data_IF_832504764955
#
_entry.id   IF_832504764955
#
_cell.length_a   1.000
_cell.length_b   1.000
_cell.length_c   1.000
_cell.angle_alpha   90.00
_cell.angle_beta   90.00
_cell.angle_gamma   90.00
#
_symmetry.space_group_name_H-M   'P 1'
#
loop_
_entity.id
_entity.type
_entity.pdbx_description
1 polymer ?
#
# COMPACT_ATOMS: atom_id res chain seq x y z
N UNK A 1 12.20 0.77 -6.62
CA UNK A 1 11.09 0.14 -6.64
C UNK A 1 11.33 -0.04 -8.34
N UNK A 2 10.38 -1.53 -8.45
CA UNK A 2 10.23 -2.27 -10.02
C UNK A 2 9.75 -1.39 -10.63
N UNK A 3 8.86 -0.11 -10.38
CA UNK A 3 8.18 0.71 -11.42
C UNK A 3 8.43 2.17 -11.58
N UNK A 4 7.91 2.90 -12.54
CA UNK A 4 8.75 4.34 -12.72
C UNK A 4 7.30 4.86 -12.94
N UNK A 5 6.47 5.42 -12.16
CA UNK A 5 5.49 6.08 -12.20
C UNK A 5 5.67 7.52 -12.29
N UNK A 6 5.31 8.49 -13.43
CA UNK A 6 5.34 9.56 -13.62
C UNK A 6 6.01 10.80 -12.75
N UNK A 7 5.01 10.24 -11.60
CA UNK A 7 4.59 11.18 -11.02
C UNK A 7 5.69 11.22 -9.73
N UNK A 8 6.59 10.05 -9.58
CA UNK A 8 6.89 9.10 -8.30
C UNK A 8 8.43 9.50 -7.79
N UNK A 9 8.75 9.95 -6.83
CA UNK A 9 10.13 10.25 -6.39
C UNK A 9 11.23 9.45 -6.48
N UNK A 10 10.77 8.12 -6.41
CA UNK A 10 11.06 7.04 -5.55
C UNK A 10 11.72 6.49 -6.77
N UNK A 11 13.12 6.37 -6.72
CA UNK A 11 14.37 5.81 -7.67
C UNK A 11 13.54 4.59 -8.17
N UNK A 12 13.61 4.66 -9.57
CA UNK A 12 13.26 2.56 -10.00
C UNK A 12 14.73 2.31 -10.46
N UNK A 13 14.21 1.26 -9.77
CA UNK A 13 15.66 0.27 -10.00
C UNK A 13 15.32 -1.40 -10.14
N UNK A 14 16.75 -2.07 -9.73
CA UNK A 14 16.58 -3.59 -9.03
C UNK A 14 16.53 -3.17 -7.82
N UNK A 15 15.76 -3.70 -6.37
CA UNK A 15 15.50 -3.71 -5.56
C UNK A 15 16.67 -4.81 -4.76
N UNK A 16 16.85 -3.87 -3.75
CA UNK A 16 17.78 -4.95 -2.88
C UNK A 16 17.08 -6.11 -2.37
N UNK A 17 17.63 -7.43 -1.94
CA UNK A 17 17.03 -8.73 -1.26
C UNK A 17 16.26 -7.45 -0.06
N UNK A 18 15.18 -8.63 0.12
CA UNK A 18 14.06 -8.32 1.51
C UNK A 18 14.65 -8.26 2.83
N UNK A 19 14.79 -7.01 3.58
CA UNK A 19 15.38 -7.38 5.16
C UNK A 19 14.36 -8.21 5.91
N UNK A 20 14.42 -9.35 5.93
CA UNK A 20 13.47 -9.87 7.40
C UNK A 20 13.52 -8.99 8.39
N UNK A 21 14.50 -8.36 9.02
CA UNK A 21 14.64 -7.81 10.76
C UNK A 21 13.64 -6.08 10.28
N UNK A 22 13.81 -5.81 9.22
CA UNK A 22 12.69 -4.59 8.54
C UNK A 22 11.48 -4.21 10.14
N UNK A 23 10.83 -5.38 9.68
CA UNK A 23 9.31 -5.15 10.61
C UNK A 23 10.31 -5.16 12.26
N UNK A 24 10.98 -5.82 12.43
CA UNK A 24 11.58 -5.70 14.20
C UNK A 24 12.10 -4.30 14.41
N UNK A 25 12.90 -3.79 13.68
CA UNK A 25 13.49 -2.53 13.96
C UNK A 25 12.31 -1.43 13.51
N UNK A 26 11.76 -1.53 12.65
CA UNK A 26 10.33 -0.04 12.35
C UNK A 26 9.70 -0.27 13.96
N UNK A 27 9.26 -1.48 13.94
CA UNK A 27 7.96 -1.16 15.40
C UNK A 27 9.55 -0.90 16.36
N UNK A 28 10.41 -1.19 16.69
CA UNK A 28 11.33 -0.66 17.78
C UNK A 28 11.29 0.91 17.89
N UNK A 29 11.94 1.72 16.32
CA UNK A 29 11.86 3.18 16.67
C UNK A 29 10.29 3.70 16.32
N UNK A 30 8.93 2.82 16.42
CA UNK A 30 8.06 3.45 16.39
C UNK A 30 7.62 3.12 17.80
N UNK A 31 8.34 2.78 18.68
CA UNK A 31 8.15 2.56 20.64
C UNK A 31 8.79 3.73 21.10
N UNK A 32 10.07 4.22 20.17
CA UNK A 32 10.82 4.72 21.07
C UNK A 32 10.48 6.06 20.40
N UNK A 33 9.76 6.58 19.06
CA UNK A 33 8.97 8.11 18.75
C UNK A 33 7.78 7.96 19.56
N UNK A 34 6.73 6.97 20.66
CA UNK A 34 5.75 7.09 20.98
C UNK A 34 4.77 7.64 19.75
N UNK A 35 4.64 7.21 18.84
CA UNK A 35 3.72 7.52 17.81
C UNK A 35 2.07 7.38 18.02
N UNK A 36 1.28 7.62 18.11
CA UNK A 36 -0.07 7.09 18.04
C UNK A 36 -0.72 6.94 16.85
N UNK A 37 -0.60 7.44 15.77
CA UNK A 37 -1.00 6.90 14.24
C UNK A 37 0.78 6.45 13.17
N UNK A 38 0.49 5.93 12.53
CA UNK A 38 1.69 5.69 11.58
C UNK A 38 0.94 5.22 10.56
N UNK A 39 1.54 5.71 9.14
CA UNK A 39 1.21 5.20 7.77
C UNK A 39 2.49 4.28 7.45
N UNK A 40 2.24 2.76 6.79
CA UNK A 40 3.43 2.26 6.30
C UNK A 40 3.04 2.10 4.64
N UNK A 41 4.03 2.14 4.02
CA UNK A 41 3.77 2.16 2.62
C UNK A 41 5.31 1.52 2.25
N UNK A 42 5.13 1.05 0.88
CA UNK A 42 6.25 0.06 0.13
C UNK A 42 6.45 0.90 -1.10
N UNK A 43 7.72 0.40 -1.91
CA UNK A 43 7.97 0.59 -3.26
C UNK A 43 7.13 -0.78 -3.90
N UNK A 44 6.87 -0.66 -5.50
CA UNK A 44 6.42 -2.14 -5.99
C UNK A 44 7.26 -3.44 -5.68
N UNK A 45 7.71 -4.37 -5.72
CA UNK A 45 8.14 -5.34 -5.66
C UNK A 45 7.89 -6.30 -6.15
N UNK A 46 7.36 -6.08 -7.82
CA UNK A 46 7.21 -7.27 -8.34
C UNK A 46 7.58 -8.65 -8.68
N UNK A 47 8.91 -8.57 -8.45
CA UNK A 47 10.15 -9.64 -8.20
C UNK A 47 9.79 -10.62 -6.74
N UNK A 48 8.90 -10.18 -5.94
CA UNK A 48 8.35 -10.96 -4.46
C UNK A 48 7.14 -11.83 -4.88
N UNK A 49 7.24 -12.98 -4.52
CA UNK A 49 5.63 -14.12 -5.18
C UNK A 49 4.78 -13.09 -4.63
N UNK A 50 4.74 -12.74 -3.75
CA UNK A 50 3.36 -11.70 -3.37
C UNK A 50 3.26 -10.03 -3.54
N UNK A 51 4.24 -9.90 -3.90
CA UNK A 51 4.46 -8.38 -3.89
C UNK A 51 5.19 -7.71 -2.50
N UNK A 52 5.13 -8.28 -1.79
CA UNK A 52 5.48 -8.11 -0.19
C UNK A 52 4.83 -8.20 1.05
N UNK A 53 3.14 -7.90 0.25
CA UNK A 53 1.87 -8.16 1.32
C UNK A 53 2.19 -8.92 2.56
N UNK A 54 3.24 -10.29 2.81
CA UNK A 54 3.49 -11.10 3.66
C UNK A 54 4.54 -9.72 5.10
N UNK A 55 5.22 -8.93 3.73
CA UNK A 55 5.78 -7.76 4.86
C UNK A 55 4.85 -7.06 5.59
N UNK A 56 3.93 -6.00 5.08
CA UNK A 56 3.72 -5.21 5.55
C UNK A 56 2.79 -6.42 6.74
N UNK A 57 2.13 -7.28 7.25
CA UNK A 57 1.59 -7.97 7.76
C UNK A 57 2.57 -8.17 9.12
N UNK A 58 3.78 -8.79 8.51
CA UNK A 58 5.20 -8.61 9.70
C UNK A 58 5.27 -7.44 10.53
N UNK A 59 5.45 -6.31 9.92
CA UNK A 59 5.32 -4.89 10.26
C UNK A 59 4.00 -4.85 11.60
N UNK A 60 2.97 -4.61 10.71
CA UNK A 60 1.80 -4.70 11.93
C UNK A 60 1.80 -5.47 12.49
N UNK A 61 1.93 -6.72 12.96
CA UNK A 61 2.02 -7.67 13.90
C UNK A 61 3.49 -7.41 14.90
N UNK A 62 4.24 -7.34 14.33
CA UNK A 62 5.76 -6.51 15.44
C UNK A 62 5.31 -4.90 16.06
N UNK A 63 4.39 -4.18 15.27
CA UNK A 63 3.70 -3.44 15.71
C UNK A 63 3.03 -3.12 17.44
N UNK A 64 1.67 -4.16 16.99
CA UNK A 64 0.77 -4.66 17.70
C UNK A 64 1.32 -5.33 18.83
N UNK A 65 2.61 -6.14 18.54
CA UNK A 65 3.08 -6.78 20.17
C UNK A 65 3.38 -5.51 20.83
N UNK A 66 4.37 -4.69 20.27
CA UNK A 66 4.73 -3.76 21.55
C UNK A 66 3.38 -2.58 22.09
N UNK A 67 2.47 -2.14 20.78
CA UNK A 67 1.58 -1.20 21.51
C UNK A 67 0.45 -1.67 20.66
N UNK A 68 -0.78 -2.08 21.13
CA UNK A 68 -1.97 -2.85 20.91
C UNK A 68 -2.85 -1.79 20.15
N UNK A 69 -2.90 -0.06 20.91
CA UNK A 69 -3.42 0.94 20.91
C UNK A 69 -2.95 2.25 19.68
N UNK A 70 -1.85 2.03 18.93
CA UNK A 70 -1.43 2.87 17.92
C UNK A 70 -1.95 2.67 16.55
N UNK A 71 -2.89 3.66 15.65
CA UNK A 71 -3.63 3.29 15.00
C UNK A 71 -2.92 3.09 13.69
N UNK A 72 -2.80 1.95 12.73
CA UNK A 72 -1.89 1.77 11.69
C UNK A 72 -2.57 1.66 10.04
N UNK A 73 -2.48 2.54 9.45
CA UNK A 73 -2.88 2.65 8.16
C UNK A 73 -1.82 2.27 7.45
N UNK A 74 -1.85 1.22 6.59
CA UNK A 74 -1.01 1.24 4.97
C UNK A 74 -1.78 1.64 4.09
N UNK A 75 -0.83 2.15 3.11
CA UNK A 75 -0.75 2.83 1.61
C UNK A 75 -0.06 1.30 1.01
N UNK A 76 -0.44 0.73 0.19
CA UNK A 76 -0.31 -0.52 -0.79
C UNK A 76 -0.23 -0.02 -1.91
N UNK A 77 0.72 -0.83 -2.64
CA UNK A 77 0.96 -1.16 -3.79
C UNK A 77 -0.77 -2.00 -4.69
N UNK A 78 -0.45 -1.70 -5.77
CA UNK A 78 -1.92 -3.07 -6.98
C UNK A 78 -1.61 -4.28 -6.48
N UNK A 79 -0.56 -4.85 -6.18
CA UNK A 79 0.02 -6.42 -6.06
C UNK A 79 -0.39 -6.81 -7.46
N UNK A 80 0.17 -6.25 -8.75
CA UNK A 80 0.02 -6.36 -10.12
C UNK A 80 0.15 -8.14 -10.31
N UNK A 81 -0.84 -8.90 -10.68
CA UNK A 81 -0.43 -10.29 -10.79
C UNK A 81 -0.53 -11.23 -9.36
N UNK A 82 -0.46 -10.51 -8.37
CA UNK A 82 -0.25 -11.49 -7.18
C UNK A 82 -1.96 -11.76 -6.54
N UNK A 83 -2.58 -12.99 -6.66
CA UNK A 83 -3.51 -12.59 -6.54
C UNK A 83 -4.57 -13.01 -5.20
N UNK A 84 -2.94 -13.65 -4.42
CA UNK A 84 -3.00 -14.19 -3.21
C UNK A 84 -3.14 -12.95 -2.00
N UNK A 85 -2.05 -11.59 -2.49
CA UNK A 85 -1.55 -10.72 -1.38
C UNK A 85 -2.78 -9.74 -1.34
N UNK A 86 -3.89 -9.89 -1.49
CA UNK A 86 -5.11 -9.23 -1.00
C UNK A 86 -5.37 -9.79 0.23
N UNK A 87 -5.38 -11.43 -0.23
CA UNK A 87 -5.54 -12.40 0.87
C UNK A 87 -5.10 -11.85 2.11
N UNK A 88 -4.01 -12.24 1.96
CA UNK A 88 -2.83 -11.81 2.96
C UNK A 88 -2.79 -10.35 4.02
N UNK A 89 -3.19 -9.27 3.59
CA UNK A 89 -3.71 -8.20 3.56
C UNK A 89 -4.84 -8.43 4.26
N UNK A 90 -5.60 -8.87 3.71
CA UNK A 90 -7.16 -8.85 4.60
C UNK A 90 -7.32 -9.35 5.88
N UNK A 91 -6.54 -10.42 5.63
CA UNK A 91 -6.41 -11.54 7.09
C UNK A 91 -5.37 -10.38 8.55
N UNK A 92 -4.65 -9.54 7.51
CA UNK A 92 -3.93 -8.45 8.83
C UNK A 92 -4.89 -7.92 8.99
N UNK A 93 -4.74 -6.79 10.06
CA UNK A 93 -5.92 -5.74 11.08
C UNK A 93 -5.19 -4.27 10.78
N UNK A 94 -5.19 -3.90 9.96
CA UNK A 94 -5.03 -2.48 9.64
C UNK A 94 -6.30 -1.77 10.41
N UNK A 95 -6.06 -0.87 10.93
CA UNK A 95 -6.77 0.59 11.00
C UNK A 95 -7.72 0.89 9.89
N UNK A 96 -6.62 1.43 9.11
CA UNK A 96 -7.20 1.56 7.10
C UNK A 96 -6.28 0.94 6.72
N UNK A 97 -6.61 0.83 5.56
CA UNK A 97 -6.25 0.36 4.08
C UNK A 97 -6.55 1.23 3.26
N UNK A 98 -5.33 1.70 2.95
CA UNK A 98 -4.98 2.79 1.71
C UNK A 98 -4.73 2.68 0.76
N UNK A 99 -4.96 2.60 -0.51
CA UNK A 99 -5.18 2.77 -2.05
C UNK A 99 -5.23 3.40 -3.15
N UNK A 100 -4.13 3.87 -3.32
CA UNK A 100 -4.20 5.47 -4.26
C UNK A 100 -4.39 4.66 -5.46
N UNK A 101 -5.61 5.45 -6.27
CA UNK A 101 -6.17 5.89 -7.45
C UNK A 101 -5.21 6.35 -8.23
N UNK A 102 -4.51 8.12 -7.33
CA UNK A 102 -4.14 8.76 -8.00
C UNK A 102 -4.32 9.97 -9.21
N UNK A 103 -4.97 9.44 -10.25
CA UNK A 103 -5.88 9.63 -11.48
C UNK A 103 -7.11 9.47 -11.88
N UNK A 104 -7.45 9.88 -12.51
CA UNK A 104 -8.74 9.84 -13.57
C UNK A 104 -9.01 8.29 -14.54
N UNK A 105 -9.68 7.95 -14.91
CA UNK A 105 -9.38 6.82 -16.26
C UNK A 105 -8.63 6.93 -17.45
N UNK A 106 -8.70 8.23 -17.83
CA UNK A 106 -8.42 8.87 -19.19
C UNK A 106 -6.55 8.92 -18.28
N UNK A 107 -6.38 9.46 -18.02
CA UNK A 107 -4.76 9.74 -17.82
C UNK A 107 -4.38 8.41 -17.19
N UNK A 108 -4.43 7.58 -16.52
CA UNK A 108 -4.40 6.36 -15.75
C UNK A 108 -2.69 5.97 -16.47
N UNK A 109 -3.20 5.20 -17.79
CA UNK A 109 -2.07 4.83 -18.44
C UNK A 109 -0.83 5.58 -18.36
N UNK A 110 -0.96 7.28 -18.67
CA UNK A 110 0.21 8.19 -18.92
C UNK A 110 0.96 8.18 -17.37
N UNK A 111 0.07 8.31 -16.48
CA UNK A 111 0.55 8.45 -15.12
C UNK A 111 0.74 7.77 -14.16
N UNK A 112 0.79 6.21 -14.40
CA UNK A 112 0.65 4.76 -13.88
C UNK A 112 0.84 4.21 -14.67
N UNK A 113 1.59 3.87 -15.83
CA UNK A 113 1.91 2.83 -16.81
C UNK A 113 1.53 1.52 -16.78
N UNK A 114 2.34 1.22 -15.60
CA UNK A 114 2.01 -0.63 -15.38
C UNK A 114 0.52 -0.58 -14.45
N UNK A 115 0.12 0.14 -13.86
CA UNK A 115 -1.19 -0.08 -13.14
C UNK A 115 -2.29 -0.23 -13.85
N UNK A 116 -3.08 -0.32 -13.40
CA UNK A 116 -4.53 -0.52 -14.27
C UNK A 116 -6.04 -0.03 -13.11
N UNK A 117 -6.75 0.81 -13.77
CA UNK A 117 -7.73 1.66 -13.09
C UNK A 117 -8.86 1.00 -12.29
N UNK A 118 -9.46 0.13 -12.57
CA UNK A 118 -10.38 -0.71 -12.75
C UNK A 118 -9.92 -1.63 -11.43
N UNK A 119 -8.14 -2.71 -11.65
CA UNK A 119 -7.72 -3.30 -10.90
C UNK A 119 -7.76 -2.53 -9.63
N UNK A 120 -7.00 -1.47 -9.22
CA UNK A 120 -6.74 -0.42 -8.30
C UNK A 120 -7.91 -0.33 -7.44
N UNK A 121 -9.34 -0.18 -8.11
CA UNK A 121 -10.51 -0.23 -7.20
C UNK A 121 -11.41 -1.36 -7.09
N UNK A 122 -10.72 -2.60 -7.80
CA UNK A 122 -10.85 -3.93 -7.27
C UNK A 122 -10.40 -4.06 -6.10
N UNK A 123 -9.25 -3.51 -5.76
CA UNK A 123 -8.53 -3.77 -4.79
C UNK A 123 -8.89 -3.17 -3.02
N UNK A 124 -9.50 -2.26 -3.41
CA UNK A 124 -10.43 -1.43 -2.11
C UNK A 124 -12.02 -2.29 -2.07
N UNK A 125 -12.41 -2.86 -3.22
CA UNK A 125 -13.99 -3.36 -2.94
C UNK A 125 -13.54 -4.67 -2.49
N UNK A 126 -11.95 -5.35 -2.87
CA UNK A 126 -12.31 -6.82 -2.25
C UNK A 126 -11.39 -6.97 -0.82
N UNK A 127 -11.12 -5.77 0.01
CA UNK A 127 -11.18 -6.18 0.98
C UNK A 127 -12.08 -5.61 2.11
N UNK A 128 -13.01 -4.21 1.82
CA UNK A 128 -14.05 -4.33 1.85
C UNK A 128 -14.92 -5.86 2.11
N UNK A 129 -15.10 -6.40 1.08
CA UNK A 129 -15.92 -7.71 0.46
C UNK A 129 -15.11 -8.47 1.92
N UNK A 130 -14.21 -8.81 1.90
CA UNK A 130 -13.19 -9.60 3.05
C UNK A 130 -13.09 -9.86 4.09
N UNK A 131 -13.14 -8.37 4.70
CA UNK A 131 -12.97 -7.32 6.03
C UNK A 131 -13.76 -6.02 6.23
N UNK A 132 -15.21 -6.32 6.40
CA UNK A 132 -16.03 -4.63 6.02
C UNK A 132 -15.60 -3.81 7.31
N UNK A 133 -14.79 -4.22 8.58
CA UNK A 133 -14.36 -3.49 9.33
C UNK A 133 -13.23 -2.84 9.62
N UNK A 134 -12.65 -2.93 8.30
CA UNK A 134 -11.37 -2.14 7.95
C UNK A 134 -11.73 -1.28 7.07
N UNK A 135 -11.34 -0.02 7.17
CA UNK A 135 -11.84 0.88 7.17
C UNK A 135 -11.07 1.43 5.63
N UNK A 136 -11.36 1.73 4.59
CA UNK A 136 -10.59 2.10 3.00
C UNK A 136 -10.63 3.06 2.38
N UNK A 137 -9.56 3.47 2.06
CA UNK A 137 -9.30 4.86 1.42
C UNK A 137 -8.22 4.76 0.21
N UNK A 138 -8.43 6.06 -0.38
CA UNK A 138 -7.69 6.10 -1.39
C UNK A 138 -7.73 7.84 -1.82
N UNK A 139 -6.65 8.36 -2.76
CA UNK A 139 -6.65 9.82 -3.06
C UNK A 139 -6.26 9.77 -4.52
N UNK A 140 -6.38 10.82 -4.89
CA UNK A 140 -5.92 11.41 -6.33
C UNK A 140 -5.47 12.73 -6.47
N UNK A 141 -4.26 12.95 -7.09
CA UNK A 141 -3.46 13.51 -7.29
C UNK A 141 -4.54 14.70 -8.18
N UNK A 142 -4.74 16.07 -7.95
CA UNK A 142 -5.37 17.32 -9.03
C UNK A 142 -4.01 17.68 -9.67
N UNK A 143 -4.45 18.40 -10.98
CA UNK A 143 -3.61 19.09 -11.86
C UNK A 143 -2.83 18.22 -12.29
N UNK A 144 -2.76 16.87 -12.63
CA UNK A 144 -2.64 16.69 -13.92
C UNK A 144 -2.95 16.27 -15.14
N UNK A 145 -4.18 17.34 -15.46
CA UNK A 145 -4.98 17.57 -16.60
C UNK A 145 -6.34 17.17 -17.16
N UNK A 146 -6.48 16.30 -15.36
CA UNK A 146 -7.92 15.73 -15.14
C UNK A 146 -8.78 17.30 -15.27
N UNK A 147 -9.85 17.11 -15.73
CA UNK A 147 -11.57 17.83 -15.76
C UNK A 147 -12.07 17.25 -14.50
N UNK A 148 -13.00 18.97 -14.13
CA UNK A 148 -13.22 18.91 -12.94
C UNK A 148 -14.44 17.51 -13.04
N UNK A 149 -14.99 16.99 -13.70
CA UNK A 149 -16.08 15.86 -14.09
C UNK A 149 -15.71 14.78 -14.25
N UNK A 150 -14.33 14.34 -14.49
CA UNK A 150 -13.89 13.60 -14.12
C UNK A 150 -13.15 12.67 -12.64
N UNK A 151 -13.70 13.96 -11.82
CA UNK A 151 -12.52 14.11 -10.11
C UNK A 151 -13.98 13.08 -9.48
#
# INVERSE_FOLDING_TARGET
CTRACAFCNVTTGIPDKLDIHEPERLAAAISVLNLKHIVITSVDRDDLPDGGAEHFVKCIDEIRKRDSNITIEILTPDFLNKPHAINIIASSLPDVYNHNIETVPRLYAKVRPRARYFHSLHLLKMIKEKNPTIFTKSGLMVGLGELKEEV
#
